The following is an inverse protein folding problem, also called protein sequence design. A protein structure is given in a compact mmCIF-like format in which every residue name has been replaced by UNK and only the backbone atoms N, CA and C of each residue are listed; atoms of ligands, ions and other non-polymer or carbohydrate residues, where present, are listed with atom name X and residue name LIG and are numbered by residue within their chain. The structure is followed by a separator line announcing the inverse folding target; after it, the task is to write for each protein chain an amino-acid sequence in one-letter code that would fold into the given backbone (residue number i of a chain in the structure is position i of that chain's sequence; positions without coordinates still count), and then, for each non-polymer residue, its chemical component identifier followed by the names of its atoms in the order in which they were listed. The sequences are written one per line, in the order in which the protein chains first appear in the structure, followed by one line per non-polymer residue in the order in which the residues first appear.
data_IF_974264378854
#
_entry.id   IF_974264378854
#
_cell.length_a   1.000
_cell.length_b   1.000
_cell.length_c   1.000
_cell.angle_alpha   90.00
_cell.angle_beta   90.00
_cell.angle_gamma   90.00
#
_symmetry.space_group_name_H-M   'P 1'
#
loop_
_entity.id
_entity.type
_entity.pdbx_description
1 polymer ?
#
# COMPACT_ATOMS: atom_id res chain seq x y z
N UNK A 1 -9.53 11.21 26.37
CA UNK A 1 -9.21 9.98 27.70
C UNK A 1 -7.98 9.54 27.27
N UNK A 2 -6.76 9.82 27.55
CA UNK A 2 -5.65 9.23 27.78
C UNK A 2 -5.45 7.97 28.75
N UNK A 3 -5.74 6.52 27.96
CA UNK A 3 -5.51 5.98 29.10
C UNK A 3 -4.62 5.39 29.47
N UNK A 4 -3.35 5.29 30.53
CA UNK A 4 -2.59 4.91 30.81
C UNK A 4 -2.20 3.32 31.15
N UNK A 5 -1.70 3.21 29.69
CA UNK A 5 -1.37 2.04 29.76
C UNK A 5 0.25 1.41 29.76
N UNK A 6 0.41 0.06 30.69
CA UNK A 6 1.47 0.33 30.75
C UNK A 6 2.41 -0.45 29.57
N UNK A 7 3.76 -0.42 29.37
CA UNK A 7 4.36 -0.57 27.95
C UNK A 7 4.21 -2.06 27.73
N UNK A 8 4.16 -3.29 28.79
CA UNK A 8 3.93 -4.87 28.47
C UNK A 8 2.25 -5.03 28.46
N UNK A 9 1.20 -3.91 28.66
CA UNK A 9 0.55 -4.18 28.29
C UNK A 9 -0.31 -3.87 27.11
N UNK A 10 0.63 -2.84 26.30
CA UNK A 10 -0.21 -2.36 24.98
C UNK A 10 -0.12 -3.13 23.67
N UNK A 11 0.50 -4.37 23.62
CA UNK A 11 0.58 -5.21 22.63
C UNK A 11 -1.08 -5.46 22.31
N UNK A 12 -1.52 -6.34 23.19
CA UNK A 12 -3.19 -6.92 22.66
C UNK A 12 -4.09 -5.75 22.58
N UNK A 13 -3.88 -4.51 23.24
CA UNK A 13 -4.44 -3.20 22.46
C UNK A 13 -4.41 -2.55 21.45
N UNK A 14 -2.96 -2.37 20.89
CA UNK A 14 -2.78 -1.99 19.69
C UNK A 14 -3.31 -3.24 18.54
N UNK A 15 -2.96 -4.56 19.05
CA UNK A 15 -3.75 -5.55 17.31
C UNK A 15 -5.38 -5.20 18.17
N UNK A 16 -6.04 -5.01 18.56
CA UNK A 16 -7.18 -5.21 18.63
C UNK A 16 -7.56 -3.67 18.05
N UNK A 17 -6.81 -2.67 18.21
CA UNK A 17 -7.30 -1.56 17.62
C UNK A 17 -6.63 -0.90 16.20
N UNK A 18 -5.86 -1.95 15.64
CA UNK A 18 -5.50 -2.60 14.52
C UNK A 18 -6.55 -3.31 13.80
N UNK A 19 -7.00 -4.23 14.00
CA UNK A 19 -8.02 -4.93 13.86
C UNK A 19 -9.54 -3.97 13.53
N UNK A 20 -9.43 -3.16 14.60
CA UNK A 20 -10.47 -2.59 14.66
C UNK A 20 -10.49 -1.66 13.23
N UNK A 21 -9.33 -0.96 13.06
CA UNK A 21 -8.99 0.32 11.87
C UNK A 21 -9.35 -1.09 10.89
N UNK A 22 -8.64 -2.05 10.36
CA UNK A 22 -8.99 -3.13 9.08
C UNK A 22 -10.34 -3.22 9.08
N UNK A 23 -11.36 -2.95 9.76
CA UNK A 23 -12.53 -3.72 9.75
C UNK A 23 -13.65 -2.05 9.52
N UNK A 24 -13.35 -1.04 8.91
CA UNK A 24 -13.85 0.00 8.85
C UNK A 24 -14.19 -0.01 7.55
N UNK A 25 -13.33 -0.54 6.27
CA UNK A 25 -13.73 -1.06 5.03
C UNK A 25 -12.96 -1.69 4.45
N UNK A 26 -13.04 -1.97 3.24
CA UNK A 26 -11.71 -3.15 2.18
C UNK A 26 -10.42 -2.55 2.06
N UNK A 27 -10.83 -1.07 1.33
CA UNK A 27 -9.66 -0.21 1.88
C UNK A 27 -8.75 -0.70 2.28
N UNK A 28 -9.28 -0.19 3.77
CA UNK A 28 -8.70 -0.38 5.22
C UNK A 28 -8.05 -1.57 5.73
N UNK A 29 -8.63 -2.71 5.42
CA UNK A 29 -8.25 -4.25 5.58
C UNK A 29 -7.35 -4.17 4.72
N UNK A 30 -6.98 -3.81 3.46
CA UNK A 30 -6.11 -4.31 2.10
C UNK A 30 -5.07 -3.81 2.41
N UNK A 31 -4.82 -2.58 3.25
CA UNK A 31 -3.78 -1.57 3.37
C UNK A 31 -3.05 -2.11 5.04
N UNK A 32 -4.17 -2.80 5.92
CA UNK A 32 -3.59 -3.02 6.89
C UNK A 32 -3.30 -4.57 6.87
N UNK A 33 -3.44 -5.54 5.84
CA UNK A 33 -3.01 -6.47 5.41
C UNK A 33 -1.90 -6.96 4.73
N UNK A 34 -0.60 -6.57 4.92
CA UNK A 34 0.59 -6.88 4.17
C UNK A 34 1.18 -8.53 4.00
N UNK A 35 0.59 -9.29 4.85
CA UNK A 35 0.96 -11.14 5.04
C UNK A 35 0.19 -11.34 3.70
N UNK A 36 -1.77 -11.00 3.87
CA UNK A 36 -2.32 -11.46 3.31
C UNK A 36 -2.17 -11.45 1.72
N UNK A 37 -1.71 -10.26 1.23
CA UNK A 37 -0.93 -9.87 -0.28
C UNK A 37 0.18 -10.42 -0.74
N UNK A 38 1.34 -10.57 0.35
CA UNK A 38 2.42 -11.77 -0.40
C UNK A 38 1.88 -12.99 -0.47
N UNK A 39 0.79 -13.76 0.73
CA UNK A 39 0.54 -14.67 0.47
C UNK A 39 0.04 -14.81 -1.02
N UNK A 40 -0.93 -14.38 -1.56
CA UNK A 40 -1.62 -13.90 -2.59
C UNK A 40 -1.00 -13.71 -3.76
N UNK A 41 0.31 -12.90 -3.59
CA UNK A 41 1.76 -12.47 -4.48
C UNK A 41 2.85 -13.72 -5.16
N UNK A 42 2.75 -14.97 -4.14
CA UNK A 42 3.02 -15.73 -4.13
C UNK A 42 2.68 -17.23 -4.94
N UNK A 43 1.48 -16.95 -5.34
CA UNK A 43 0.47 -17.55 -5.87
C UNK A 43 1.24 -18.19 -6.82
N UNK A 44 1.27 -19.12 -7.78
CA UNK A 44 1.34 -19.71 -9.08
C UNK A 44 0.78 -18.90 -9.92
N UNK A 45 -0.26 -18.55 -10.03
CA UNK A 45 -1.17 -18.09 -11.39
C UNK A 45 -0.75 -16.62 -10.71
N UNK A 46 -0.67 -15.98 -10.03
CA UNK A 46 -0.44 -14.28 -9.92
C UNK A 46 0.96 -14.40 -10.51
N UNK A 47 2.08 -15.19 -10.09
CA UNK A 47 3.99 -15.63 -10.27
C UNK A 47 3.70 -15.32 -11.68
N UNK A 48 3.53 -16.92 -12.24
CA UNK A 48 3.01 -16.52 -13.89
C UNK A 48 2.71 -15.39 -14.43
N UNK A 49 1.84 -14.07 -14.41
CA UNK A 49 1.52 -13.84 -14.69
C UNK A 49 2.73 -12.21 -14.38
N UNK A 50 3.13 -12.18 -13.66
CA UNK A 50 4.31 -11.30 -13.35
C UNK A 50 5.24 -11.05 -14.58
N UNK A 51 5.45 -9.70 -15.08
CA UNK A 51 6.83 -9.83 -15.87
C UNK A 51 8.75 -9.97 -15.01
N UNK A 52 9.26 -10.48 -15.75
CA UNK A 52 10.49 -11.02 -14.81
C UNK A 52 11.02 -9.51 -14.91
N UNK A 53 11.92 -9.34 -13.64
CA UNK A 53 12.38 -7.49 -13.12
C UNK A 53 13.96 -8.12 -12.38
N UNK A 54 14.54 -7.15 -12.59
CA UNK A 54 15.64 -6.88 -11.17
C UNK A 54 15.06 -7.09 -9.84
N UNK A 55 16.10 -8.08 -9.10
CA UNK A 55 16.11 -7.94 -7.80
C UNK A 55 17.22 -6.52 -7.36
N UNK A 56 15.42 -5.35 -7.02
CA UNK A 56 16.41 -4.64 -6.56
C UNK A 56 15.67 -4.01 -4.87
N UNK A 57 16.12 -3.42 -4.22
CA UNK A 57 15.29 -2.48 -3.01
C UNK A 57 13.91 -1.73 -3.32
N UNK A 58 13.07 -2.47 -2.86
CA UNK A 58 11.21 -2.44 -3.27
C UNK A 58 10.83 -1.77 -1.90
N UNK A 59 10.18 -0.61 -1.85
CA UNK A 59 9.52 -0.26 -0.30
C UNK A 59 8.88 -1.35 0.64
N UNK A 60 7.80 -2.31 -0.52
CA UNK A 60 7.69 -3.86 0.31
C UNK A 60 6.09 -3.56 1.08
N UNK A 61 5.80 -2.63 1.08
CA UNK A 61 4.59 -1.80 1.68
C UNK A 61 3.97 -1.06 0.81
N UNK A 62 4.43 -0.76 -0.56
CA UNK A 62 3.79 0.65 -1.25
C UNK A 62 2.36 0.93 -1.24
N UNK A 63 1.79 1.82 -0.80
CA UNK A 63 0.48 2.00 -0.85
C UNK A 63 0.31 3.28 -0.46
N UNK A 64 -1.28 3.98 -1.06
CA UNK A 64 -1.88 5.42 -1.25
C UNK A 64 -1.63 5.97 -0.22
N UNK A 65 -1.48 5.90 1.29
CA UNK A 65 -1.27 6.08 2.64
C UNK A 65 0.59 6.56 2.89
N UNK A 66 0.94 5.35 2.23
CA UNK A 66 2.69 5.94 1.94
C UNK A 66 3.10 6.83 0.93
N UNK A 67 2.17 6.74 -0.22
CA UNK A 67 2.30 8.14 -0.68
C UNK A 67 2.51 9.48 0.21
N UNK A 68 2.64 10.35 -0.63
CA UNK A 68 2.41 11.97 -0.54
C UNK A 68 3.55 12.95 -0.95
N UNK A 69 2.76 14.29 -0.74
CA UNK A 69 3.58 15.25 -1.19
C UNK A 69 4.31 15.85 -0.18
N UNK A 70 5.32 16.18 -0.75
CA UNK A 70 6.30 16.75 -0.21
C UNK A 70 7.06 17.67 -0.96
N UNK A 71 6.74 19.34 -0.15
CA UNK A 71 7.28 20.31 -0.85
C UNK A 71 8.89 21.20 -0.61
N UNK A 72 9.35 21.34 -1.45
CA UNK A 72 10.39 22.26 -1.23
C UNK A 72 10.38 23.65 -0.52
N UNK A 73 11.22 24.18 -0.31
CA UNK A 73 12.13 25.40 0.17
C UNK A 73 11.32 26.46 -1.36
N UNK A 74 10.83 26.19 -2.52
CA UNK A 74 10.53 26.70 -3.62
C UNK A 74 9.38 26.62 -4.02
N UNK A 75 8.38 25.96 -3.01
CA UNK A 75 7.51 25.49 -2.84
C UNK A 75 6.70 24.53 -4.39
N UNK A 76 7.66 23.79 -5.08
CA UNK A 76 7.43 22.63 -5.83
C UNK A 76 6.70 21.50 -4.89
N UNK A 77 5.69 20.92 -5.31
CA UNK A 77 5.43 19.39 -4.84
C UNK A 77 5.74 18.27 -5.28
N UNK A 78 6.78 17.79 -5.00
CA UNK A 78 6.84 16.13 -5.49
C UNK A 78 6.02 15.20 -4.48
N UNK A 79 5.69 13.89 -5.86
CA UNK A 79 5.16 12.98 -4.50
C UNK A 79 6.38 12.24 -4.42
N UNK A 80 6.27 11.76 -2.98
CA UNK A 80 7.52 10.44 -2.57
C UNK A 80 6.95 9.52 -1.67
N UNK A 81 7.07 8.18 -2.00
CA UNK A 81 7.27 6.88 -1.25
C UNK A 81 8.03 7.08 0.40
N UNK A 82 7.04 7.09 1.14
CA UNK A 82 7.40 6.98 2.34
C UNK A 82 7.35 5.75 3.31
N UNK A 83 7.74 5.48 4.50
CA UNK A 83 7.91 4.61 5.28
C UNK A 83 8.81 3.58 4.49
N UNK A 84 9.83 3.39 5.10
CA UNK A 84 10.58 2.22 4.09
C UNK A 84 11.02 1.14 5.31
N UNK A 85 10.58 1.34 6.15
CA UNK A 85 10.87 0.08 7.40
C UNK A 85 10.17 -1.15 6.88
N UNK A 86 9.13 -1.30 5.42
CA UNK A 86 9.18 -2.84 5.36
C UNK A 86 10.39 -2.77 4.21
N UNK A 87 10.91 -2.37 3.88
CA UNK A 87 11.67 -2.59 2.40
C UNK A 87 12.50 -4.18 2.63
N UNK A 88 12.47 -4.54 1.45
CA UNK A 88 13.26 -5.90 0.89
C UNK A 88 13.75 -5.52 -0.47
N UNK A 89 14.50 -6.71 -1.02
CA UNK A 89 15.15 -7.04 -2.16
C UNK A 89 13.78 -7.61 -2.94
N UNK A 90 13.79 -7.60 -3.93
CA UNK A 90 12.17 -7.56 -4.78
C UNK A 90 12.06 -7.28 -6.11
N UNK A 91 11.38 -8.51 -7.31
CA UNK A 91 10.72 -7.57 -8.32
C UNK A 91 9.95 -6.24 -8.58
N UNK A 92 10.00 -4.82 -8.58
CA UNK A 92 9.36 -3.76 -8.97
C UNK A 92 8.04 -4.04 -9.26
N UNK A 93 7.82 -4.91 -9.75
CA UNK A 93 6.49 -5.03 -9.84
C UNK A 93 5.77 -5.38 -8.66
N UNK A 94 5.86 -5.73 -7.63
CA UNK A 94 5.35 -6.14 -6.17
C UNK A 94 4.74 -4.50 -5.51
N UNK A 95 5.66 -3.51 -5.63
CA UNK A 95 5.32 -2.44 -5.31
C UNK A 95 4.06 -1.86 -6.42
N UNK A 96 4.50 -1.70 -7.36
CA UNK A 96 3.26 -1.43 -8.23
C UNK A 96 1.81 -1.80 -8.63
N UNK A 97 2.03 -3.73 -8.06
CA UNK A 97 0.42 -4.00 -7.86
C UNK A 97 0.19 -3.89 -6.33
N UNK A 98 1.05 -3.83 -5.31
CA UNK A 98 0.73 -3.05 -4.21
C UNK A 98 0.00 -1.55 -4.20
N UNK A 99 0.48 -0.97 -4.95
CA UNK A 99 0.02 0.19 -4.87
C UNK A 99 -1.16 0.08 -5.67
N UNK A 100 -1.15 -0.10 -7.08
CA UNK A 100 -2.43 -0.25 -7.74
C UNK A 100 -3.59 -0.77 -7.06
N UNK A 101 -3.29 -1.92 -6.45
CA UNK A 101 -4.72 -2.43 -5.71
C UNK A 101 -5.03 -1.40 -4.48
N UNK A 102 -4.15 -0.70 -3.88
CA UNK A 102 -4.27 0.49 -3.12
C UNK A 102 -5.49 1.37 -3.58
N UNK A 103 -4.97 2.02 -4.75
CA UNK A 103 -5.90 2.77 -5.76
C UNK A 103 -6.89 2.34 -6.04
N UNK A 104 -7.38 1.47 -6.33
CA UNK A 104 -8.28 0.28 -6.95
C UNK A 104 -9.35 0.24 -5.90
N UNK A 105 -8.56 -0.13 -4.38
CA UNK A 105 -9.49 -0.11 -3.53
C UNK A 105 -10.02 1.59 -2.91
N UNK A 106 -8.95 2.13 -3.09
CA UNK A 106 -9.31 3.69 -2.50
C UNK A 106 -10.89 4.08 -3.33
N UNK A 107 -10.47 4.05 -4.87
CA UNK A 107 -11.25 4.79 -5.91
C UNK A 107 -12.58 4.28 -5.69
N UNK A 108 -12.94 2.81 -5.04
CA UNK A 108 -13.67 2.04 -5.17
C UNK A 108 -14.85 2.25 -3.66
N UNK A 109 -14.13 2.61 -2.49
CA UNK A 109 -14.31 3.22 -1.28
C UNK A 109 -15.00 4.64 -1.41
N UNK A 110 -14.41 5.35 -2.41
CA UNK A 110 -14.76 6.52 -2.85
C UNK A 110 -16.20 6.62 -4.17
N UNK A 111 -16.84 5.59 -4.02
CA UNK A 111 -17.46 5.18 -5.28
C UNK A 111 -17.28 6.24 -6.38
N UNK A 112 -16.31 6.37 -6.77
CA UNK A 112 -15.96 6.42 -8.03
C UNK A 112 -16.01 5.36 -9.18
N UNK A 113 -16.79 5.91 -10.41
CA UNK A 113 -16.45 5.23 -11.59
C UNK A 113 -15.80 4.08 -12.04
N UNK A 114 -15.55 2.85 -12.47
CA UNK A 114 -14.71 1.58 -12.54
C UNK A 114 -14.02 2.89 -14.14
N UNK A 115 -14.52 3.32 -15.05
CA UNK A 115 -13.32 3.71 -16.06
C UNK A 115 -12.59 4.90 -15.13
N UNK A 116 -12.97 5.40 -13.94
CA UNK A 116 -11.63 6.51 -13.28
C UNK A 116 -10.93 5.28 -12.61
N UNK A 117 -10.70 4.31 -12.05
CA UNK A 117 -10.33 3.60 -11.85
C UNK A 117 -9.18 2.77 -12.83
N UNK A 118 -10.20 2.86 -14.09
CA UNK A 118 -9.20 2.08 -15.02
C UNK A 118 -7.81 3.40 -15.23
N UNK A 119 -8.61 4.61 -15.56
CA UNK A 119 -7.65 5.24 -15.82
C UNK A 119 -6.37 5.78 -14.81
N UNK A 120 -6.57 5.89 -13.40
CA UNK A 120 -5.65 5.83 -12.65
C UNK A 120 -4.40 5.14 -12.24
N UNK A 121 -5.20 3.55 -12.98
CA UNK A 121 -4.13 2.35 -12.80
C UNK A 121 -3.46 2.69 -14.35
N UNK A 122 -3.84 2.85 -15.37
CA UNK A 122 -3.12 3.29 -16.73
C UNK A 122 -1.94 4.44 -16.29
N UNK A 123 -2.45 5.27 -15.66
CA UNK A 123 -1.55 6.89 -15.32
C UNK A 123 -0.57 6.34 -14.46
N UNK A 124 -0.70 5.66 -13.61
CA UNK A 124 0.31 4.64 -12.67
C UNK A 124 1.45 4.14 -13.62
N UNK A 125 0.97 3.12 -13.94
CA UNK A 125 2.05 2.13 -14.96
C UNK A 125 2.50 3.08 -16.31
N UNK A 126 2.01 3.96 -16.97
CA UNK A 126 3.02 4.80 -17.64
C UNK A 126 3.77 5.83 -17.04
N UNK A 127 3.39 6.26 -16.03
CA UNK A 127 4.46 7.41 -15.15
C UNK A 127 5.50 6.70 -14.94
N UNK A 128 5.48 5.22 -14.68
CA UNK A 128 6.42 4.60 -14.54
C UNK A 128 7.09 3.66 -15.27
N UNK A 129 7.08 3.60 -16.20
CA UNK A 129 7.58 3.19 -17.75
C UNK A 129 8.28 3.96 -18.41
#
# INVERSE_FOLDING_TARGET
MSINVRPDKRKPIIKQRQHQKMAESAHAYVRGNTARFYDWLASKSVQAALPQGPSVWICGDCHTGNLGPVSDLEGNIDIQIRDLDQTVIGNPAHDLLRLGLSLAMAARSSDLRGVTTSLMLEEMIGGYC
#
